data_IF_747722501875
#
_entry.id   IF_747722501875
#
_cell.length_a   1.000
_cell.length_b   1.000
_cell.length_c   1.000
_cell.angle_alpha   90.00
_cell.angle_beta   90.00
_cell.angle_gamma   90.00
#
_symmetry.space_group_name_H-M   'P 1'
#
loop_
_entity.id
_entity.type
_entity.pdbx_description
1 polymer ?
#
# COMPACT_ATOMS: atom_id res chain seq x y z
N UNK A 1 35.14 -44.44 -49.01
CA UNK A 1 34.35 -43.19 -48.83
C UNK A 1 34.95 -42.61 -47.79
N UNK A 2 35.73 -41.08 -47.93
CA UNK A 2 35.60 -40.15 -46.85
C UNK A 2 34.49 -39.17 -46.56
N UNK A 3 33.52 -39.62 -45.78
CA UNK A 3 32.34 -39.28 -45.63
C UNK A 3 32.76 -37.88 -44.97
N UNK A 4 32.48 -36.68 -45.41
CA UNK A 4 33.13 -34.99 -44.55
C UNK A 4 32.49 -35.20 -43.70
N UNK A 5 32.38 -35.64 -42.20
CA UNK A 5 32.00 -35.08 -41.48
C UNK A 5 31.95 -34.11 -40.21
N UNK A 6 32.33 -32.86 -41.14
CA UNK A 6 32.92 -31.71 -40.75
C UNK A 6 31.73 -30.77 -40.29
N UNK A 7 30.73 -31.13 -40.70
CA UNK A 7 28.98 -29.97 -40.57
C UNK A 7 28.49 -30.72 -39.32
N UNK A 8 28.83 -31.61 -38.91
CA UNK A 8 27.70 -32.37 -37.96
C UNK A 8 27.88 -31.71 -36.72
N UNK A 9 29.80 -31.32 -35.82
CA UNK A 9 29.51 -30.92 -34.45
C UNK A 9 29.24 -28.99 -34.72
N UNK A 10 28.92 -28.53 -35.97
CA UNK A 10 28.82 -27.14 -36.05
C UNK A 10 27.09 -27.03 -35.65
N UNK A 11 26.30 -28.38 -36.61
CA UNK A 11 24.78 -28.08 -36.72
C UNK A 11 24.21 -27.67 -34.71
N UNK A 12 25.01 -29.22 -34.42
CA UNK A 12 25.01 -29.28 -32.64
C UNK A 12 25.33 -27.90 -31.86
N UNK A 13 26.10 -27.72 -32.10
CA UNK A 13 26.83 -26.50 -31.41
C UNK A 13 25.50 -25.18 -31.71
N UNK A 14 24.88 -24.78 -32.39
CA UNK A 14 24.22 -24.03 -33.07
C UNK A 14 22.80 -24.73 -32.55
N UNK A 15 22.13 -25.40 -32.36
CA UNK A 15 21.54 -26.01 -31.43
C UNK A 15 21.18 -26.09 -29.92
N UNK A 16 22.52 -26.39 -29.52
CA UNK A 16 22.92 -26.13 -28.16
C UNK A 16 22.83 -24.46 -27.50
N UNK A 17 23.42 -23.55 -28.74
CA UNK A 17 23.26 -21.91 -29.00
C UNK A 17 21.87 -21.60 -28.79
N UNK A 18 20.86 -21.77 -29.08
CA UNK A 18 19.78 -22.02 -29.92
C UNK A 18 19.11 -22.14 -28.05
N UNK A 19 19.11 -22.87 -27.22
CA UNK A 19 18.44 -23.82 -26.76
C UNK A 19 18.83 -23.23 -25.22
N UNK A 20 20.14 -22.62 -25.15
CA UNK A 20 20.66 -21.83 -24.24
C UNK A 20 19.72 -20.41 -24.15
N UNK A 21 19.77 -19.35 -25.37
CA UNK A 21 19.21 -18.32 -25.68
C UNK A 21 17.54 -18.77 -25.16
N UNK A 22 16.84 -19.57 -25.56
CA UNK A 22 15.15 -19.99 -25.68
C UNK A 22 15.33 -20.07 -23.84
N UNK A 23 16.07 -20.66 -23.32
CA UNK A 23 16.27 -20.81 -21.89
C UNK A 23 16.20 -19.67 -21.30
N UNK A 24 17.25 -19.01 -21.62
CA UNK A 24 17.39 -17.61 -20.71
C UNK A 24 16.13 -16.49 -21.02
N UNK A 25 15.70 -16.69 -21.94
CA UNK A 25 14.64 -15.51 -22.22
C UNK A 25 12.99 -16.13 -21.07
N UNK A 26 12.97 -17.45 -21.03
CA UNK A 26 11.91 -18.04 -19.96
C UNK A 26 12.17 -17.61 -18.56
N UNK A 27 13.64 -18.12 -18.72
CA UNK A 27 14.05 -17.81 -17.63
C UNK A 27 14.13 -16.09 -16.97
N UNK A 28 14.08 -15.28 -17.92
CA UNK A 28 14.19 -13.78 -17.31
C UNK A 28 12.63 -13.59 -17.26
N UNK A 29 11.67 -13.54 -18.34
CA UNK A 29 10.51 -13.56 -18.18
C UNK A 29 9.66 -14.33 -16.24
N UNK A 30 9.67 -15.60 -16.42
CA UNK A 30 9.50 -16.33 -14.96
C UNK A 30 9.50 -15.22 -13.76
N UNK A 31 11.28 -14.69 -13.66
CA UNK A 31 11.74 -13.95 -12.39
C UNK A 31 10.45 -12.82 -12.53
N UNK A 32 10.73 -11.85 -13.34
CA UNK A 32 9.80 -10.57 -13.82
C UNK A 32 8.37 -10.81 -13.43
N UNK A 33 7.69 -11.53 -14.06
CA UNK A 33 6.56 -12.31 -13.43
C UNK A 33 6.83 -12.03 -12.17
N UNK A 34 7.08 -13.11 -11.54
CA UNK A 34 7.16 -13.43 -9.91
C UNK A 34 7.23 -12.10 -9.23
N UNK A 35 8.46 -11.57 -9.72
CA UNK A 35 8.48 -10.33 -9.10
C UNK A 35 7.46 -9.32 -8.95
N UNK A 36 7.04 -9.02 -9.87
CA UNK A 36 5.70 -8.30 -9.92
C UNK A 36 4.67 -8.85 -8.68
N UNK A 37 4.21 -9.78 -8.99
CA UNK A 37 2.95 -10.51 -8.12
C UNK A 37 3.60 -11.07 -7.02
N UNK A 38 5.29 -10.80 -6.52
CA UNK A 38 5.55 -10.38 -4.85
C UNK A 38 5.25 -9.30 -4.41
N UNK A 39 5.46 -8.32 -5.30
CA UNK A 39 4.92 -6.92 -5.02
C UNK A 39 3.41 -6.26 -4.73
N UNK A 40 3.08 -7.32 -5.76
CA UNK A 40 1.39 -6.95 -5.48
C UNK A 40 0.68 -7.57 -3.85
N UNK A 41 1.76 -8.78 -3.54
CA UNK A 41 1.44 -9.63 -2.72
C UNK A 41 1.62 -8.80 -0.91
N UNK A 42 2.84 -8.15 -1.65
CA UNK A 42 3.45 -7.71 -0.58
C UNK A 42 2.49 -6.02 -0.14
N UNK A 43 1.91 -5.78 -1.33
CA UNK A 43 0.92 -4.11 -0.97
C UNK A 43 0.07 -4.76 -0.91
N UNK A 44 -1.15 -5.85 -1.12
CA UNK A 44 -1.95 -5.93 -0.55
C UNK A 44 -1.91 -6.66 0.92
N UNK A 45 -0.94 -7.49 0.99
CA UNK A 45 -1.13 -7.14 2.84
C UNK A 45 -0.70 -6.39 3.97
N UNK A 46 -0.05 -5.48 2.87
CA UNK A 46 0.27 -3.97 3.57
C UNK A 46 -1.25 -3.51 4.03
N UNK A 47 -1.87 -3.24 3.12
CA UNK A 47 -3.23 -2.86 3.06
C UNK A 47 -4.18 -3.95 4.00
N UNK A 48 -4.30 -5.63 4.14
CA UNK A 48 -5.17 -6.18 4.64
C UNK A 48 -4.64 -5.79 6.19
N UNK A 49 -3.47 -5.90 6.48
CA UNK A 49 -2.45 -5.26 8.08
C UNK A 49 -2.98 -3.72 8.66
N UNK A 50 -3.20 -2.78 7.31
CA UNK A 50 -3.92 -1.79 7.75
C UNK A 50 -5.49 -1.84 8.03
N UNK A 51 -6.58 -2.71 7.33
CA UNK A 51 -7.61 -2.63 7.56
C UNK A 51 -8.00 -3.16 8.78
N UNK A 52 -7.30 -4.59 9.03
CA UNK A 52 -7.59 -4.79 10.19
C UNK A 52 -7.27 -3.93 11.44
N UNK A 53 -6.18 -3.21 11.12
CA UNK A 53 -6.09 -2.32 12.83
C UNK A 53 -6.89 -1.03 12.45
N UNK A 54 -7.52 -0.88 11.49
CA UNK A 54 -8.61 0.08 11.59
C UNK A 54 -10.29 -0.58 12.28
N UNK A 55 -10.13 -2.02 12.08
CA UNK A 55 -11.14 -2.71 12.31
C UNK A 55 -11.07 -2.37 13.74
N UNK A 56 -9.69 -2.96 14.43
CA UNK A 56 -9.58 -3.37 16.09
C UNK A 56 -9.86 -1.84 16.75
N UNK A 57 -9.43 -0.70 15.91
CA UNK A 57 -9.83 0.54 16.81
C UNK A 57 -11.24 0.78 16.93
N UNK A 58 -11.54 0.36 15.54
CA UNK A 58 -13.33 0.74 15.57
C UNK A 58 -14.05 -0.11 16.63
N UNK A 59 -13.83 -1.60 16.77
CA UNK A 59 -14.04 -2.16 17.51
C UNK A 59 -13.82 -1.86 19.15
N UNK A 60 -12.76 -1.31 19.85
CA UNK A 60 -12.49 -0.57 20.71
C UNK A 60 -13.19 0.45 20.75
N UNK A 61 -13.26 1.26 20.01
CA UNK A 61 -14.22 2.87 20.15
C UNK A 61 -15.78 1.92 20.22
N UNK A 62 -16.47 0.64 19.36
CA UNK A 62 -17.60 0.44 19.85
C UNK A 62 -18.19 0.22 21.13
N UNK A 63 -17.05 -0.66 21.64
CA UNK A 63 -16.71 -1.33 22.71
C UNK A 63 -17.17 0.22 24.44
N UNK A 64 -16.11 0.85 23.71
CA UNK A 64 -16.30 2.39 24.88
C UNK A 64 -17.51 2.93 24.34
N UNK A 65 -18.22 3.05 23.54
CA UNK A 65 -19.01 3.75 23.27
C UNK A 65 -20.35 4.31 24.18
N UNK A 66 -20.25 3.17 25.15
CA UNK A 66 -21.42 3.41 26.24
C UNK A 66 -20.56 4.08 27.16
N UNK A 67 -19.57 4.32 27.34
CA UNK A 67 -18.75 5.09 27.93
C UNK A 67 -19.12 6.24 28.49
N UNK A 68 -18.71 7.24 29.40
CA UNK A 68 -19.08 8.64 29.43
C UNK A 68 -17.97 9.63 28.56
N UNK A 69 -16.96 9.33 28.35
CA UNK A 69 -15.63 9.77 27.92
C UNK A 69 -16.16 9.84 26.63
N UNK A 70 -16.84 8.76 26.09
CA UNK A 70 -17.19 8.65 24.10
C UNK A 70 -18.22 9.81 23.91
N UNK A 71 -19.55 9.43 25.18
CA UNK A 71 -20.72 10.66 25.31
C UNK A 71 -20.48 12.32 25.09
N UNK A 72 -19.43 12.13 25.72
CA UNK A 72 -18.55 13.50 26.06
C UNK A 72 -18.19 14.04 25.03
N UNK A 73 -17.15 13.32 24.40
CA UNK A 73 -16.56 13.45 22.72
C UNK A 73 -17.28 14.01 21.81
N UNK A 74 -18.44 12.26 21.67
CA UNK A 74 -19.34 13.08 20.90
C UNK A 74 -19.90 14.08 21.03
N UNK A 75 -20.70 14.42 22.18
CA UNK A 75 -21.12 15.62 22.44
C UNK A 75 -20.63 16.92 22.25
N UNK A 76 -18.85 16.99 22.52
CA UNK A 76 -18.03 18.19 22.16
C UNK A 76 -18.38 18.23 20.82
N UNK A 77 -17.36 17.44 20.07
CA UNK A 77 -17.65 17.42 18.70
C UNK A 77 -18.42 17.75 17.49
N UNK A 78 -19.42 16.61 17.62
CA UNK A 78 -20.59 16.15 16.89
C UNK A 78 -22.01 17.58 17.37
N UNK A 79 -22.13 17.96 18.52
CA UNK A 79 -23.11 18.50 18.82
C UNK A 79 -22.64 19.67 19.25
N UNK A 80 -21.34 20.07 19.47
CA UNK A 80 -21.18 21.41 20.01
C UNK A 80 -21.44 21.82 21.15
N UNK A 81 -21.73 20.54 22.45
CA UNK A 81 -22.68 20.56 23.43
C UNK A 81 -21.43 20.71 24.25
N UNK A 82 -21.21 21.53 25.44
CA UNK A 82 -20.45 21.33 26.95
C UNK A 82 -21.60 21.50 27.99
N UNK A 83 -20.95 21.39 29.35
CA UNK A 83 -21.75 20.83 30.52
C UNK A 83 -22.08 22.48 30.77
N UNK A 84 -23.26 22.24 32.14
CA UNK A 84 -23.53 23.33 32.04
C UNK A 84 -22.44 24.19 33.23
N UNK A 85 -22.13 25.44 33.05
CA UNK A 85 -20.98 26.22 33.69
C UNK A 85 -19.40 25.98 33.43
N UNK A 86 -19.14 25.29 31.84
CA UNK A 86 -18.18 25.58 31.07
C UNK A 86 -18.18 26.97 30.77
N UNK A 87 -16.88 27.18 29.95
CA UNK A 87 -16.96 28.75 28.65
C UNK A 87 -15.96 28.22 27.92
N UNK A 88 -16.79 28.12 26.63
CA UNK A 88 -16.24 27.70 24.98
C UNK A 88 -14.91 28.98 25.06
N UNK A 89 -13.94 28.73 24.91
CA UNK A 89 -12.78 29.53 24.02
C UNK A 89 -12.48 29.32 22.71
N UNK A 90 -13.45 30.11 21.88
CA UNK A 90 -12.92 30.43 20.40
C UNK A 90 -12.13 31.28 20.18
N UNK A 91 -10.82 30.65 20.02
CA UNK A 91 -9.65 31.54 18.92
C UNK A 91 -9.73 32.52 17.87
N UNK A 92 -10.07 33.77 17.23
CA UNK A 92 -10.66 33.76 16.57
C UNK A 92 -9.75 34.32 15.27
N UNK A 93 -8.35 34.31 15.80
CA UNK A 93 -7.41 34.19 15.05
C UNK A 93 -6.83 32.32 14.37
N UNK A 94 -7.30 31.17 14.84
CA UNK A 94 -6.96 30.24 14.06
C UNK A 94 -7.58 29.71 13.19
N UNK A 95 -8.81 30.32 12.52
CA UNK A 95 -9.00 30.71 10.83
C UNK A 95 -8.44 31.54 10.01
N UNK A 96 -7.66 32.74 10.57
CA UNK A 96 -6.88 33.44 9.70
C UNK A 96 -5.97 32.54 9.54
N UNK A 97 -4.96 31.75 10.19
CA UNK A 97 -4.10 31.10 9.79
C UNK A 97 -3.89 29.83 9.26
N UNK A 98 -5.68 29.51 9.12
CA UNK A 98 -5.60 28.72 7.74
C UNK A 98 -5.94 28.78 6.63
N UNK A 99 -6.77 30.03 6.11
CA UNK A 99 -6.81 30.69 5.31
C UNK A 99 -4.98 31.20 4.42
N UNK A 100 -4.34 31.56 5.50
CA UNK A 100 -2.99 32.18 4.85
C UNK A 100 -2.45 31.04 4.76
N UNK A 101 -2.38 30.04 4.51
CA UNK A 101 -1.44 28.74 4.39
C UNK A 101 -1.99 28.24 3.09
N UNK A 102 -3.55 28.23 3.12
CA UNK A 102 -3.80 27.37 1.55
C UNK A 102 -3.47 28.36 0.47
N UNK A 103 -3.15 29.85 0.38
CA UNK A 103 -2.76 30.57 -0.57
C UNK A 103 -1.44 30.49 -0.86
N UNK A 104 -0.23 29.50 -0.29
CA UNK A 104 0.85 29.57 -0.57
C UNK A 104 1.40 27.95 -1.13
N UNK A 105 0.28 27.32 -1.28
CA UNK A 105 0.17 26.13 -2.23
C UNK A 105 -0.14 26.26 -4.12
N UNK A 106 -0.10 27.48 -4.26
CA UNK A 106 -0.72 27.90 -5.96
C UNK A 106 0.60 28.49 -6.28
#
# INVERSE_FOLDING_TARGET
MKVKRRRFPLALALIILGSVILGSIKIGKSISLRNQKLEIISANNQEISNLKLEIDNLNSELENSSSTDFIEKVAREDLGMVKPREVIYVDKNKDKDKINNSDKDI
#
